data_IF_824770812113
#
_entry.id   IF_824770812113
#
_cell.length_a   1.000
_cell.length_b   1.000
_cell.length_c   1.000
_cell.angle_alpha   90.00
_cell.angle_beta   90.00
_cell.angle_gamma   90.00
#
_symmetry.space_group_name_H-M   'P 1'
#
loop_
_entity.id
_entity.type
_entity.pdbx_description
1 polymer ?
#
# COMPACT_ATOMS: atom_id res chain seq x y z
N UNK A 1 0.96 -4.08 4.23
CA UNK A 1 -0.02 -4.67 5.23
C UNK A 1 -0.50 -5.41 5.67
N UNK A 2 -0.53 -6.73 5.27
CA UNK A 2 -0.86 -7.98 6.56
C UNK A 2 0.55 -8.13 7.13
N UNK A 3 2.16 -8.06 6.93
CA UNK A 3 2.90 -8.13 7.34
C UNK A 3 3.42 -7.33 8.31
N UNK A 4 2.65 -6.15 8.60
CA UNK A 4 2.64 -5.22 9.65
C UNK A 4 1.96 -5.79 10.94
N UNK A 5 0.36 -6.18 10.44
CA UNK A 5 -0.52 -6.79 11.46
C UNK A 5 0.46 -7.85 11.80
N UNK A 6 1.11 -9.27 11.80
CA UNK A 6 1.97 -9.83 11.54
C UNK A 6 2.93 -9.37 12.71
N UNK A 7 3.68 -8.52 12.25
CA UNK A 7 5.09 -7.76 13.08
C UNK A 7 4.20 -6.91 14.40
N UNK A 8 3.39 -6.38 14.66
CA UNK A 8 2.78 -6.11 15.82
C UNK A 8 2.41 -7.45 16.49
N UNK A 9 1.56 -7.93 16.06
CA UNK A 9 1.29 -9.46 16.89
C UNK A 9 2.51 -9.93 17.34
N UNK A 10 4.14 -10.14 16.64
CA UNK A 10 4.96 -10.44 17.64
C UNK A 10 5.28 -10.13 18.32
N UNK A 11 5.67 -8.92 18.31
CA UNK A 11 5.47 -7.88 19.76
C UNK A 11 4.41 -7.99 20.64
N UNK A 12 3.16 -7.96 20.81
CA UNK A 12 1.65 -7.88 21.21
C UNK A 12 2.23 -7.50 23.09
N UNK A 13 3.02 -8.41 23.38
CA UNK A 13 3.60 -8.35 24.60
C UNK A 13 4.44 -7.65 25.27
N UNK A 14 5.43 -6.90 24.69
CA UNK A 14 6.09 -6.08 24.24
C UNK A 14 5.95 -4.65 24.35
N UNK A 15 6.57 -3.76 24.84
CA UNK A 15 6.70 -2.48 24.59
C UNK A 15 7.22 -1.99 22.81
N UNK A 16 6.33 -2.51 21.97
CA UNK A 16 6.25 -2.21 20.80
C UNK A 16 4.94 -1.12 20.24
N UNK A 17 5.36 -0.44 19.56
CA UNK A 17 3.97 0.02 18.26
C UNK A 17 4.41 0.19 17.06
N UNK A 18 3.70 -0.41 15.69
CA UNK A 18 3.97 0.73 14.41
C UNK A 18 2.88 1.44 14.04
N UNK A 19 3.75 2.19 13.56
CA UNK A 19 3.28 3.72 13.58
C UNK A 19 3.24 3.53 11.80
N UNK A 20 1.58 3.36 11.45
CA UNK A 20 1.56 3.63 9.56
C UNK A 20 1.06 5.28 9.19
N UNK A 21 2.46 6.04 8.39
CA UNK A 21 2.03 7.37 7.77
C UNK A 21 1.68 7.15 6.30
N UNK A 22 0.22 7.56 6.04
CA UNK A 22 -0.09 7.62 5.19
C UNK A 22 0.54 8.57 3.98
N UNK A 23 0.62 8.84 2.76
CA UNK A 23 1.27 9.68 2.26
C UNK A 23 0.97 9.72 0.38
N UNK A 24 0.58 10.25 -0.37
CA UNK A 24 0.42 10.12 -1.48
C UNK A 24 1.51 11.10 -2.39
N UNK A 25 2.24 10.91 -1.99
CA UNK A 25 3.96 11.57 -2.57
C UNK A 25 4.75 10.62 -3.88
N UNK A 26 4.45 9.21 -3.67
CA UNK A 26 4.86 8.19 -4.45
C UNK A 26 4.17 8.04 -5.34
N UNK A 27 3.80 8.28 -6.17
CA UNK A 27 3.32 7.72 -7.49
C UNK A 27 1.50 7.71 -7.91
N UNK A 28 0.97 8.41 -6.41
CA UNK A 28 -0.35 9.21 -6.38
C UNK A 28 -1.07 7.42 -5.68
N UNK A 29 -0.34 6.70 -4.99
CA UNK A 29 -0.93 5.58 -4.74
C UNK A 29 -2.14 5.44 -3.50
N UNK A 30 -2.11 6.76 -2.67
CA UNK A 30 -2.66 7.09 -1.24
C UNK A 30 -3.85 8.26 -1.58
N UNK A 31 -4.49 7.83 -2.92
CA UNK A 31 -5.53 9.39 -3.29
C UNK A 31 -6.72 9.21 -2.36
N UNK A 32 -7.34 8.45 -1.56
CA UNK A 32 -8.36 8.28 -0.73
C UNK A 32 -7.96 9.38 0.40
N UNK A 33 -9.02 10.37 0.65
CA UNK A 33 -9.00 10.92 1.93
C UNK A 33 -8.73 9.81 3.65
N UNK A 34 -8.59 11.12 4.13
CA UNK A 34 -8.77 10.15 5.46
C UNK A 34 -9.35 9.43 5.77
N UNK A 35 -11.01 9.68 5.73
CA UNK A 35 -11.92 9.23 6.33
C UNK A 35 -12.48 7.82 5.43
N UNK A 36 -11.78 7.44 3.73
CA UNK A 36 -12.10 6.79 3.30
C UNK A 36 -10.85 5.44 2.88
N UNK A 37 -9.26 5.94 4.16
CA UNK A 37 -8.40 5.26 4.17
C UNK A 37 -8.67 3.81 4.49
N UNK A 38 -9.17 3.67 5.74
CA UNK A 38 -9.96 2.55 6.52
C UNK A 38 -10.78 1.48 5.83
N UNK A 39 -11.90 2.24 5.19
CA UNK A 39 -12.49 1.33 4.14
C UNK A 39 -11.39 0.91 2.75
N UNK A 40 -10.76 1.38 2.16
CA UNK A 40 -9.82 1.16 0.85
C UNK A 40 -9.36 -0.03 1.27
N UNK A 41 -8.62 -0.66 2.79
CA UNK A 41 -8.05 -1.19 3.43
C UNK A 41 -9.05 -2.98 3.81
N UNK A 42 -10.21 -2.27 4.19
CA UNK A 42 -11.04 -3.54 4.26
C UNK A 42 -11.64 -3.96 2.93
N UNK A 43 -12.24 -2.88 2.50
CA UNK A 43 -12.79 -3.38 0.90
C UNK A 43 -11.90 -3.65 -0.35
N UNK A 44 -11.14 -3.28 -0.50
CA UNK A 44 -10.30 -2.76 -1.79
C UNK A 44 -9.20 -3.52 -1.38
N UNK A 45 -8.19 -2.90 -0.92
CA UNK A 45 -6.73 -3.71 -0.65
C UNK A 45 -6.26 -3.52 0.59
N UNK A 46 -5.86 -4.18 1.17
CA UNK A 46 -5.94 -5.53 0.99
C UNK A 46 -7.60 -6.39 0.87
N UNK A 47 -8.41 -5.86 0.94
CA UNK A 47 -9.87 -5.97 0.82
C UNK A 47 -9.99 -7.33 1.92
N UNK A 48 -10.75 -8.03 1.85
CA UNK A 48 -11.16 -9.66 2.57
C UNK A 48 -11.37 -9.16 4.12
N UNK A 49 -11.70 -7.84 4.60
CA UNK A 49 -12.31 -7.28 5.78
C UNK A 49 -11.28 -7.15 6.72
N UNK A 50 -10.01 -6.83 6.04
CA UNK A 50 -8.83 -6.63 6.59
C UNK A 50 -8.96 -5.41 7.65
N UNK A 51 -8.20 -5.64 8.55
CA UNK A 51 -8.50 -4.03 9.72
C UNK A 51 -6.88 -4.04 10.18
N UNK A 52 -6.12 -3.04 9.76
CA UNK A 52 -4.73 -2.97 10.44
C UNK A 52 -5.08 -2.97 12.01
N UNK A 53 -4.00 -3.75 13.01
CA UNK A 53 -4.05 -3.91 14.69
C UNK A 53 -3.24 -2.99 15.54
N UNK A 54 -2.77 -1.68 14.49
CA UNK A 54 -1.74 -0.87 15.01
C UNK A 54 -2.31 0.35 14.35
N UNK A 55 -1.93 1.50 14.97
CA UNK A 55 -2.19 2.94 14.43
C UNK A 55 -2.11 3.71 13.16
N UNK A 56 -2.63 4.39 12.89
CA UNK A 56 -2.65 5.32 11.56
C UNK A 56 -2.83 6.68 11.71
N UNK A 57 -1.95 7.13 11.01
CA UNK A 57 -2.55 8.63 11.39
C UNK A 57 -3.25 8.97 9.99
N UNK A 58 -3.36 10.60 10.15
CA UNK A 58 -3.56 10.88 9.17
C UNK A 58 -2.87 11.21 7.82
N UNK A 59 -2.99 11.28 6.77
CA UNK A 59 -2.49 11.77 5.18
C UNK A 59 -1.74 12.77 5.65
N UNK A 60 -0.50 13.01 5.43
CA UNK A 60 0.68 13.73 5.40
C UNK A 60 1.74 13.73 4.34
N UNK A 61 2.26 14.96 4.25
CA UNK A 61 3.66 15.05 3.18
C UNK A 61 4.96 14.09 4.29
N UNK A 62 5.56 13.34 3.25
CA UNK A 62 6.62 12.26 4.09
C UNK A 62 7.86 13.09 3.72
N UNK A 63 8.13 13.74 2.70
CA UNK A 63 9.45 14.31 1.99
C UNK A 63 9.14 15.69 1.35
N UNK A 64 10.33 16.47 1.13
CA UNK A 64 10.42 17.99 1.23
C UNK A 64 9.78 18.37 2.37
N UNK A 65 9.57 20.04 1.97
CA UNK A 65 9.68 21.21 3.23
C UNK A 65 8.64 21.00 4.46
N UNK A 66 7.25 20.08 3.70
CA UNK A 66 6.38 19.70 4.65
C UNK A 66 6.61 18.12 5.06
N UNK A 67 7.35 17.85 4.89
CA UNK A 67 7.79 15.94 4.96
C UNK A 67 7.66 16.13 6.95
N UNK A 68 7.92 16.57 7.61
CA UNK A 68 7.18 16.52 9.20
C UNK A 68 8.43 15.44 9.59
N UNK A 69 8.14 14.89 10.64
CA UNK A 69 9.06 13.67 11.14
C UNK A 69 9.23 12.37 10.47
N UNK A 70 8.92 12.27 9.03
CA UNK A 70 9.49 11.28 8.18
C UNK A 70 10.68 11.95 7.81
N UNK A 71 10.65 12.98 6.92
CA UNK A 71 11.77 13.52 6.39
C UNK A 71 12.75 14.15 7.86
N UNK A 72 12.55 14.89 8.81
CA UNK A 72 13.30 14.53 9.86
C UNK A 72 14.42 13.08 10.05
N UNK A 73 13.45 12.02 10.51
CA UNK A 73 14.19 11.00 11.23
C UNK A 73 15.13 10.08 9.51
N UNK A 74 14.60 10.91 7.94
CA UNK A 74 15.37 10.12 7.05
C UNK A 74 16.67 10.68 6.87
N UNK A 75 16.82 12.23 7.21
CA UNK A 75 17.58 13.00 7.42
C UNK A 75 18.99 12.79 8.43
N UNK A 76 18.78 11.61 9.49
CA UNK A 76 19.48 11.17 10.48
C UNK A 76 19.82 10.28 9.92
N UNK A 77 19.46 9.44 9.18
CA UNK A 77 19.46 8.39 8.71
C UNK A 77 19.36 8.00 7.28
N UNK A 78 20.72 8.42 6.89
CA UNK A 78 21.19 8.64 5.16
C UNK A 78 21.10 7.17 4.80
N UNK A 79 20.25 7.24 3.43
CA UNK A 79 20.26 5.66 3.19
C UNK A 79 20.20 6.51 1.68
N UNK A 80 21.38 5.35 0.93
CA UNK A 80 21.58 5.79 -0.47
C UNK A 80 20.18 5.01 -1.27
N UNK A 81 19.37 5.26 -2.30
CA UNK A 81 18.31 5.15 -2.97
C UNK A 81 18.76 3.29 -3.83
N UNK A 82 17.86 2.60 -3.60
CA UNK A 82 18.05 1.25 -4.13
C UNK A 82 18.24 1.77 -5.89
N UNK A 83 17.18 2.51 -6.02
CA UNK A 83 16.69 2.89 -7.67
C UNK A 83 17.02 4.63 -7.49
N UNK A 84 18.32 4.75 -8.66
CA UNK A 84 18.92 6.06 -8.86
C UNK A 84 17.91 6.81 -9.00
N UNK A 85 17.04 6.62 -9.84
CA UNK A 85 15.90 7.09 -10.63
C UNK A 85 14.68 7.14 -10.16
N UNK A 86 14.79 7.15 -9.29
CA UNK A 86 13.47 7.30 -8.08
C UNK A 86 13.13 8.76 -7.70
N UNK A 87 12.02 9.12 -8.40
CA UNK A 87 11.43 10.51 -7.50
C UNK A 87 10.00 10.18 -6.96
N UNK A 88 10.28 11.36 -6.37
CA UNK A 88 8.69 12.06 -5.49
C UNK A 88 8.18 13.17 -6.17
N UNK A 89 6.46 13.18 -5.85
CA UNK A 89 5.79 14.25 -6.18
C UNK A 89 5.81 15.23 -5.37
N UNK A 90 6.33 16.64 -5.84
CA UNK A 90 6.00 18.08 -5.00
C UNK A 90 5.00 18.40 -4.96
N UNK A 91 4.01 18.29 -5.33
CA UNK A 91 2.73 18.17 -5.69
C UNK A 91 1.67 17.57 -6.27
N UNK A 92 0.98 16.96 -5.27
CA UNK A 92 -0.02 15.65 -5.67
C UNK A 92 -1.90 16.18 -5.79
N UNK A 93 -1.69 17.27 -6.33
CA UNK A 93 -2.69 17.86 -7.24
C UNK A 93 -3.15 17.12 -8.29
N UNK A 94 -4.45 17.01 -8.80
CA UNK A 94 -4.69 16.20 -9.63
C UNK A 94 -4.22 16.68 -11.43
N UNK A 95 -3.60 17.79 -11.44
CA UNK A 95 -3.03 18.16 -12.81
C UNK A 95 -1.50 18.31 -12.41
N UNK A 96 -0.86 18.03 -10.97
CA UNK A 96 0.69 18.70 -10.63
C UNK A 96 1.56 17.91 -11.24
N UNK A 97 2.05 16.90 -11.90
CA UNK A 97 2.91 16.06 -12.49
C UNK A 97 4.41 17.34 -12.06
N UNK A 98 4.62 17.48 -11.00
CA UNK A 98 6.09 18.17 -10.58
C UNK A 98 6.73 17.22 -9.42
N UNK A 99 8.13 16.58 -9.81
CA UNK A 99 8.85 15.47 -9.28
C UNK A 99 10.19 16.43 -8.76
N UNK A 100 10.90 15.86 -8.05
CA UNK A 100 12.28 15.98 -6.96
C UNK A 100 12.96 14.51 -7.38
N UNK A 101 14.14 14.40 -7.47
CA UNK A 101 14.86 13.15 -7.57
C UNK A 101 14.99 13.22 -6.17
N UNK A 102 15.05 11.79 -5.52
CA UNK A 102 15.49 11.12 -4.66
C UNK A 102 16.65 11.35 -3.84
N UNK A 103 17.26 11.63 -2.47
CA UNK A 103 18.57 11.35 -2.26
C UNK A 103 18.42 10.64 -1.27
N UNK A 104 19.68 10.03 -0.53
CA UNK A 104 19.98 9.87 0.48
C UNK A 104 19.13 10.05 1.83
N UNK A 105 18.65 10.99 2.25
CA UNK A 105 18.15 12.08 3.14
C UNK A 105 16.74 11.76 2.76
N UNK A 106 16.26 11.22 1.79
CA UNK A 106 15.01 11.32 1.36
C UNK A 106 13.90 9.61 1.86
N UNK A 107 12.85 10.22 2.07
CA UNK A 107 12.39 8.57 1.75
C UNK A 107 12.05 8.31 0.62
N UNK A 108 12.52 6.87 -0.04
CA UNK A 108 12.53 6.64 -1.37
C UNK A 108 11.27 6.55 -2.00
N UNK A 109 10.37 5.54 -1.33
CA UNK A 109 9.15 4.77 -1.76
C UNK A 109 8.20 4.73 -0.85
N UNK A 110 7.07 4.47 -1.36
CA UNK A 110 5.92 3.56 -0.44
C UNK A 110 6.42 1.97 0.69
N UNK A 111 6.32 2.44 1.53
CA UNK A 111 6.75 1.01 2.68
C UNK A 111 8.08 1.10 3.16
N UNK A 112 9.36 2.15 2.98
CA UNK A 112 10.02 2.41 3.82
C UNK A 112 10.15 2.47 5.03
N UNK A 113 10.64 1.88 5.85
CA UNK A 113 10.52 1.95 7.52
C UNK A 113 11.22 2.67 8.15
N UNK A 114 11.70 2.89 9.23
CA UNK A 114 12.31 3.58 10.00
C UNK A 114 12.07 2.73 11.57
N UNK A 115 12.68 2.41 12.50
CA UNK A 115 13.38 2.30 13.67
C UNK A 115 13.52 2.83 14.36
N UNK A 116 12.55 3.45 15.52
CA UNK A 116 13.02 4.33 16.76
C UNK A 116 12.67 3.96 18.14
N UNK A 117 13.96 4.02 18.60
CA UNK A 117 14.50 3.49 19.89
C UNK A 117 13.19 4.32 21.60
N UNK A 118 13.31 3.52 22.24
CA UNK A 118 12.40 3.41 23.54
C UNK A 118 12.41 5.34 23.75
N UNK A 119 13.32 5.33 23.51
CA UNK A 119 13.90 7.52 24.09
C UNK A 119 13.91 8.19 22.89
N UNK A 120 13.16 7.86 22.15
CA UNK A 120 12.95 8.28 20.65
C UNK A 120 14.17 8.81 19.90
N UNK A 121 15.07 7.58 20.09
CA UNK A 121 16.55 7.97 18.93
C UNK A 121 16.36 7.29 17.68
N UNK A 122 16.16 7.53 16.45
CA UNK A 122 16.18 7.07 15.18
C UNK A 122 17.52 5.90 15.49
N UNK A 123 17.04 4.40 15.25
CA UNK A 123 17.68 3.66 15.24
C UNK A 123 18.44 2.86 14.20
N UNK A 124 17.60 2.48 13.14
CA UNK A 124 17.55 2.55 11.42
C UNK A 124 16.69 3.08 10.87
N UNK A 125 17.30 2.66 9.40
CA UNK A 125 15.94 2.71 8.20
C UNK A 125 16.54 1.56 7.20
N UNK A 126 15.05 1.00 6.77
CA UNK A 126 15.05 0.07 5.84
C UNK A 126 14.46 0.68 4.52
N UNK A 127 15.37 -0.42 3.41
CA UNK A 127 14.65 0.28 2.59
C UNK A 127 12.83 -0.58 2.09
N UNK A 128 12.44 -0.15 1.04
CA UNK A 128 10.78 -0.86 0.53
C UNK A 128 10.77 -1.79 0.26
N UNK A 129 12.51 -2.35 -0.11
CA UNK A 129 12.57 -4.12 -0.57
C UNK A 129 12.25 -5.02 0.70
N UNK A 130 12.67 -4.46 2.08
CA UNK A 130 12.58 -5.17 3.06
C UNK A 130 11.36 -5.40 3.49
N UNK A 131 11.31 -6.56 3.95
CA UNK A 131 9.86 -7.16 4.18
C UNK A 131 9.93 -6.79 6.11
N UNK A 132 8.16 -6.23 6.52
CA UNK A 132 8.60 -5.89 8.33
C UNK A 132 8.60 -7.09 8.76
N UNK A 133 8.78 -8.32 8.35
CA UNK A 133 8.53 -9.59 9.15
C UNK A 133 9.96 -10.03 8.44
N UNK A 134 11.20 -9.45 7.99
CA UNK A 134 12.34 -10.50 7.73
C UNK A 134 12.92 -10.60 8.73
N UNK A 135 13.97 -11.63 8.74
CA UNK A 135 15.10 -11.71 10.04
C UNK A 135 15.52 -10.76 11.20
N UNK A 136 16.23 -9.66 9.55
CA UNK A 136 16.76 -8.57 10.01
C UNK A 136 15.69 -7.77 10.81
N UNK A 137 14.73 -7.39 10.44
CA UNK A 137 13.72 -6.35 11.60
C UNK A 137 13.71 -6.82 12.09
N UNK A 138 13.59 -8.14 13.02
CA UNK A 138 12.94 -8.45 13.63
C UNK A 138 13.92 -8.50 14.99
N UNK A 139 15.15 -8.93 14.42
CA UNK A 139 16.19 -9.00 15.00
C UNK A 139 16.62 -7.63 15.83
N UNK A 140 16.37 -6.32 14.92
CA UNK A 140 17.05 -5.12 15.34
C UNK A 140 16.02 -4.59 16.44
N UNK A 141 14.62 -4.78 16.40
CA UNK A 141 13.91 -4.81 17.45
C UNK A 141 13.87 -5.61 18.51
N UNK A 142 14.06 -6.55 18.29
CA UNK A 142 14.97 -7.70 19.90
C UNK A 142 15.58 -6.79 20.49
N UNK A 143 16.97 -6.12 19.93
CA UNK A 143 18.27 -5.63 20.04
C UNK A 143 17.53 -4.70 20.65
N UNK A 144 16.49 -3.73 20.19
CA UNK A 144 15.75 -2.39 20.79
C UNK A 144 15.26 -2.32 21.97
N UNK A 145 14.79 -3.48 22.42
CA UNK A 145 13.90 -3.91 23.31
C UNK A 145 14.38 -4.38 24.13
N UNK A 146 15.45 -5.07 24.22
CA UNK A 146 16.26 -6.12 25.27
C UNK A 146 15.66 -7.50 25.08
N UNK A 147 15.17 -7.86 24.27
CA UNK A 147 14.42 -9.54 24.30
C UNK A 147 14.69 -10.19 23.00
N UNK A 148 14.21 -11.84 23.55
CA UNK A 148 14.54 -12.52 22.30
C UNK A 148 13.46 -13.08 22.14
N UNK A 149 12.70 -13.32 21.02
CA UNK A 149 11.68 -13.78 20.68
C UNK A 149 11.17 -14.80 20.89
N UNK A 150 10.82 -16.24 21.34
CA UNK A 150 10.79 -17.17 21.34
C UNK A 150 10.27 -17.49 19.71
N UNK A 151 11.09 -17.60 19.17
CA UNK A 151 10.96 -18.11 17.75
C UNK A 151 10.82 -19.76 17.31
N UNK A 152 9.40 -20.35 18.28
CA UNK A 152 9.43 -21.33 18.57
C UNK A 152 8.85 -22.16 17.08
N UNK A 153 10.30 -22.88 16.81
CA UNK A 153 10.43 -24.05 15.99
C UNK A 153 9.11 -24.04 15.06
N UNK A 154 8.90 -22.69 14.07
CA UNK A 154 7.78 -23.16 13.19
C UNK A 154 8.11 -23.18 11.81
N UNK A 155 9.29 -22.71 11.80
CA UNK A 155 10.05 -22.93 10.25
C UNK A 155 10.58 -23.98 9.97
N UNK A 156 10.42 -24.54 10.99
CA UNK A 156 11.61 -26.00 11.22
C UNK A 156 10.08 -27.23 11.26
N UNK A 157 8.62 -26.86 11.96
CA UNK A 157 7.62 -27.70 11.46
C UNK A 157 7.23 -27.61 9.91
N UNK A 158 7.56 -26.55 9.68
CA UNK A 158 6.58 -25.68 8.18
C UNK A 158 7.47 -26.62 7.01
N UNK A 159 8.90 -26.30 7.54
CA UNK A 159 9.39 -27.27 6.65
C UNK A 159 9.87 -28.70 6.59
N UNK A 160 9.85 -29.14 7.51
CA UNK A 160 9.19 -30.53 7.82
C UNK A 160 7.72 -31.25 7.77
N UNK A 161 6.98 -30.37 7.16
CA UNK A 161 5.81 -30.80 6.89
C UNK A 161 6.11 -30.71 4.80
N UNK A 162 6.94 -29.66 4.61
CA UNK A 162 6.82 -29.24 2.99
C UNK A 162 7.64 -30.57 2.41
N UNK A 163 8.96 -31.28 3.49
CA UNK A 163 9.33 -32.43 2.77
C UNK A 163 8.75 -33.86 2.82
N UNK A 164 7.93 -34.02 3.86
CA UNK A 164 7.26 -35.18 4.47
C UNK A 164 6.05 -35.51 3.20
N UNK A 165 5.82 -34.61 2.37
CA UNK A 165 4.23 -34.95 1.26
C UNK A 165 4.12 -35.42 0.02
N UNK A 166 5.53 -36.17 -0.29
CA UNK A 166 5.97 -36.69 -1.27
C UNK A 166 6.78 -37.84 -1.58
N UNK A 167 5.89 -38.81 -0.89
CA UNK A 167 6.57 -40.38 -0.98
C UNK A 167 5.13 -41.13 -0.56
N UNK A 168 4.74 -42.00 -1.74
CA UNK A 168 3.77 -43.64 -1.93
C UNK A 168 2.37 -42.90 -2.12
N UNK A 169 1.92 -43.79 -3.18
CA UNK A 169 2.84 -44.69 -4.27
C UNK A 169 1.74 -45.01 -5.09
N UNK A 170 2.19 -45.16 -6.34
CA UNK A 170 1.66 -45.73 -7.65
C UNK A 170 1.77 -47.40 -7.53
N UNK A 171 0.59 -47.76 -7.97
CA UNK A 171 1.06 -49.28 -8.49
C UNK A 171 -0.09 -49.51 -9.39
N UNK A 172 -0.10 -49.27 -10.65
CA UNK A 172 -0.73 -50.30 -11.51
C UNK A 172 -1.65 -51.57 -11.25
N UNK A 173 -2.91 -51.57 -12.10
CA UNK A 173 -3.25 -52.89 -12.83
C UNK A 173 -4.63 -52.43 -14.05
N UNK A 174 -4.14 -52.98 -14.43
CA UNK A 174 -5.33 -52.90 -16.52
C UNK A 174 -6.82 -53.09 -16.38
N UNK A 175 -7.27 -52.94 -17.53
CA UNK A 175 -8.85 -53.35 -18.00
C UNK A 175 -9.18 -52.50 -19.23
N UNK A 176 -9.64 -53.38 -20.49
CA UNK A 176 -9.67 -53.03 -21.80
C UNK A 176 -11.33 -52.74 -21.64
N UNK A 177 -11.53 -51.61 -22.63
CA UNK A 177 -12.51 -51.32 -23.87
C UNK A 177 -13.75 -51.75 -23.19
N UNK A 178 -14.91 -50.83 -23.50
CA UNK A 178 -15.78 -50.69 -24.77
C UNK A 178 -16.10 -49.26 -25.18
N UNK A 179 -16.53 -49.35 -26.49
CA UNK A 179 -16.70 -48.49 -27.41
C UNK A 179 -18.42 -48.62 -27.71
N UNK A 180 -18.80 -46.89 -28.16
CA UNK A 180 -20.07 -46.84 -28.48
C UNK A 180 -20.01 -45.08 -28.46
N UNK A 181 -19.26 -44.36 -30.17
CA UNK A 181 -20.34 -44.29 -31.30
C UNK A 181 -21.62 -43.05 -31.34
N UNK A 182 -21.69 -42.66 -31.70
CA UNK A 182 -22.33 -41.54 -32.79
C UNK A 182 -23.89 -41.11 -31.91
N UNK A 183 -23.26 -39.83 -32.48
CA UNK A 183 -25.09 -38.55 -32.13
C UNK A 183 -24.34 -37.24 -32.40
N UNK A 184 -24.38 -37.08 -33.86
CA UNK A 184 -24.11 -35.84 -34.08
C UNK A 184 -25.56 -34.40 -34.42
N UNK A 185 -25.20 -32.95 -34.52
CA UNK A 185 -26.51 -32.54 -35.04
C UNK A 185 -27.14 -31.55 -33.47
N UNK A 186 -27.98 -30.20 -33.98
CA UNK A 186 -27.89 -29.16 -35.06
C UNK A 186 -28.02 -27.77 -34.17
N UNK A 187 -27.80 -26.56 -34.01
CA UNK A 187 -28.25 -25.18 -35.11
C UNK A 187 -29.63 -24.95 -34.39
N UNK A 188 -29.81 -23.93 -34.63
CA UNK A 188 -30.93 -23.03 -34.54
C UNK A 188 -31.63 -22.74 -33.15
N UNK A 189 -31.66 -21.32 -33.35
CA UNK A 189 -32.48 -20.14 -33.48
C UNK A 189 -32.68 -18.74 -32.68
N UNK A 190 -32.08 -17.62 -33.16
CA UNK A 190 -32.82 -16.37 -33.35
C UNK A 190 -33.17 -15.93 -31.81
N UNK A 191 -33.03 -14.35 -31.12
CA UNK A 191 -33.15 -12.79 -31.77
C UNK A 191 -34.05 -12.91 -30.51
N UNK A 192 -33.99 -11.70 -30.09
CA UNK A 192 -34.86 -10.57 -30.29
C UNK A 192 -34.09 -9.23 -29.83
N UNK A 193 -33.75 -8.04 -30.59
CA UNK A 193 -33.34 -6.69 -30.69
C UNK A 193 -34.52 -6.04 -30.58
N UNK A 194 -34.33 -4.95 -29.67
CA UNK A 194 -34.91 -3.76 -29.44
C UNK A 194 -34.42 -2.86 -28.16
N UNK A 195 -34.54 -1.38 -28.57
CA UNK A 195 -33.76 -0.37 -29.47
C UNK A 195 -33.49 1.12 -28.43
N UNK A 196 -32.84 1.42 -29.06
CA UNK A 196 -32.35 2.66 -28.48
C UNK A 196 -33.18 3.97 -28.24
N UNK A 197 -32.76 4.77 -27.80
CA UNK A 197 -33.25 6.58 -27.52
C UNK A 197 -32.43 7.37 -26.76
N UNK A 198 -30.93 7.93 -26.69
CA UNK A 198 -31.16 8.90 -27.47
C UNK A 198 -31.91 10.05 -26.56
N UNK A 199 -30.63 10.66 -25.85
CA UNK A 199 -31.47 12.60 -25.51
C UNK A 199 -30.25 13.12 -25.61
N UNK A 200 -29.99 13.96 -26.03
CA UNK A 200 -28.84 15.00 -26.08
C UNK A 200 -28.97 16.18 -25.58
N UNK A 201 -29.81 17.15 -24.63
CA UNK A 201 -30.00 18.48 -24.44
C UNK A 201 -28.81 19.19 -23.87
N UNK A 202 -28.00 20.12 -24.63
CA UNK A 202 -27.56 21.18 -23.71
C UNK A 202 -28.20 22.10 -24.14
N UNK A 203 -28.67 22.73 -22.86
CA UNK A 203 -28.80 24.11 -22.43
C UNK A 203 -27.84 25.39 -21.38
N UNK A 204 -27.14 26.19 -22.10
CA UNK A 204 -26.29 27.08 -21.75
C UNK A 204 -27.52 28.39 -21.54
N UNK A 205 -27.30 29.06 -20.74
CA UNK A 205 -27.80 30.26 -20.14
C UNK A 205 -27.15 31.34 -19.31
N UNK A 206 -26.33 32.21 -19.63
CA UNK A 206 -25.82 33.45 -18.99
C UNK A 206 -26.50 34.36 -18.69
N UNK A 207 -26.48 34.22 -17.33
CA UNK A 207 -27.37 35.63 -16.78
C UNK A 207 -25.63 36.96 -15.73
N UNK A 208 -25.50 38.09 -16.56
CA UNK A 208 -24.65 39.00 -16.23
C UNK A 208 -25.53 40.14 -15.01
N UNK A 209 -25.45 40.61 -14.34
CA UNK A 209 -25.60 41.94 -14.14
C UNK A 209 -24.81 42.40 -12.38
N UNK A 210 -23.87 43.07 -12.58
CA UNK A 210 -23.83 44.56 -12.74
C UNK A 210 -24.21 45.70 -11.75
N UNK A 211 -23.56 46.52 -10.82
CA UNK A 211 -23.65 47.54 -10.36
C UNK A 211 -22.17 47.87 -9.40
N UNK A 212 -21.60 48.72 -9.88
CA UNK A 212 -20.95 49.69 -10.26
C UNK A 212 -21.88 50.65 -8.93
N UNK A 213 -20.93 51.22 -8.50
CA UNK A 213 -20.70 53.08 -7.75
C UNK A 213 -19.25 53.09 -6.97
N UNK A 214 -18.69 53.76 -8.11
CA UNK A 214 -18.59 54.97 -7.49
C UNK A 214 -17.70 55.76 -6.16
N UNK A 215 -16.56 56.57 -6.37
CA UNK A 215 -16.48 57.83 -6.02
C UNK A 215 -14.63 57.77 -5.27
N UNK A 216 -13.86 58.45 -5.90
CA UNK A 216 -12.95 59.94 -5.78
C UNK A 216 -12.38 59.88 -4.66
N UNK A 217 -11.15 59.85 -4.89
CA UNK A 217 -10.17 61.47 -4.73
C UNK A 217 -9.46 61.11 -3.14
N UNK A 218 -8.54 61.71 -2.94
CA UNK A 218 -7.09 62.57 -3.17
C UNK A 218 -6.30 62.17 -3.24
N UNK A 219 -5.20 62.85 -4.28
CA UNK A 219 -3.63 64.07 -4.18
C UNK A 219 -3.52 63.94 -2.21
N UNK A 220 -2.17 63.59 -2.35
CA UNK A 220 -0.94 64.57 -2.08
C UNK A 220 0.10 63.40 -2.24
#
# INVERSE_FOLDING_TARGET
>A
MPQLNELQTMFEDHPFTVWAIPANQHGLQENARDVEILNMYRYVRPGNGYEPNFPITTKMDVVGPNGGLMAELAAQLPLKPENPNRRYLVDTTPCGLKTKKVSSKTIEWNFGMILVGPDGTPLKRYYPSVKPTDDVVVADIEDALGVILKRKAKKAKKAKKAKGGKAKGGKAKGGKAKKSKAGASSADDSTDAAESSNAKSKAKSKAKSKAKGKAKKARR
#
